data_IF_064095852463
#
_entry.id   IF_064095852463
#
_cell.length_a   1.000
_cell.length_b   1.000
_cell.length_c   1.000
_cell.angle_alpha   90.00
_cell.angle_beta   90.00
_cell.angle_gamma   90.00
#
_symmetry.space_group_name_H-M   'P 1'
#
loop_
_entity.id
_entity.type
_entity.pdbx_description
1 polymer ?
#
# COMPACT_ATOMS: atom_id res chain seq x y z
N UNK A 1 4.89 -19.60 3.55
CA UNK A 1 4.79 -18.63 2.44
C UNK A 1 6.07 -18.24 2.73
N UNK A 2 6.61 -18.08 1.43
CA UNK A 2 7.95 -17.95 1.10
C UNK A 2 8.37 -16.58 0.60
N UNK A 3 9.21 -16.12 0.89
CA UNK A 3 9.77 -14.45 0.76
C UNK A 3 9.08 -13.70 -0.88
N UNK A 4 9.15 -14.90 -1.56
CA UNK A 4 8.51 -14.79 -3.57
C UNK A 4 7.19 -14.39 -3.40
N UNK A 5 6.19 -15.32 -2.48
CA UNK A 5 4.96 -15.31 -2.45
C UNK A 5 4.16 -14.13 -1.60
N UNK A 6 5.43 -13.94 -0.62
CA UNK A 6 5.15 -12.18 -0.06
C UNK A 6 5.01 -10.95 -1.40
N UNK A 7 6.17 -10.91 -1.88
CA UNK A 7 6.10 -10.25 -3.11
C UNK A 7 4.37 -10.05 -4.19
N UNK A 8 4.72 -11.28 -4.58
CA UNK A 8 3.79 -11.36 -5.39
C UNK A 8 2.42 -11.61 -5.14
N UNK A 9 1.92 -11.95 -3.43
CA UNK A 9 0.76 -11.25 -3.44
C UNK A 9 0.52 -9.68 -3.13
N UNK A 10 1.58 -9.02 -2.80
CA UNK A 10 1.76 -7.30 -2.85
C UNK A 10 1.32 -7.22 -4.45
N UNK A 11 1.38 -7.63 -5.46
CA UNK A 11 1.77 -7.47 -6.61
C UNK A 11 -0.05 -7.47 -7.05
N UNK A 12 -0.80 -8.61 -6.53
CA UNK A 12 -1.94 -9.22 -6.67
C UNK A 12 -3.29 -8.43 -5.71
N UNK A 13 -2.46 -8.12 -4.55
CA UNK A 13 -3.73 -7.23 -3.54
C UNK A 13 -4.40 -6.39 -3.80
N UNK A 14 -3.73 -5.51 -4.50
CA UNK A 14 -4.72 -3.81 -4.68
C UNK A 14 -5.44 -4.59 -6.02
N UNK A 15 -5.65 -5.40 -6.56
CA UNK A 15 -6.76 -6.02 -7.56
C UNK A 15 -7.41 -6.33 -6.74
N UNK A 16 -7.77 -7.11 -5.75
CA UNK A 16 -8.73 -7.92 -5.10
C UNK A 16 -9.40 -6.68 -4.19
N UNK A 17 -8.59 -5.89 -3.25
CA UNK A 17 -9.05 -5.01 -2.69
C UNK A 17 -9.96 -3.68 -3.62
N UNK A 18 -8.97 -3.35 -4.89
CA UNK A 18 -10.22 -2.16 -5.24
C UNK A 18 -11.31 -3.01 -5.88
N UNK A 19 -11.55 -4.45 -5.68
CA UNK A 19 -12.81 -4.59 -6.22
C UNK A 19 -13.47 -4.78 -5.35
N UNK A 20 -13.16 -5.15 -3.98
CA UNK A 20 -13.74 -4.97 -2.31
C UNK A 20 -14.47 -3.83 -2.38
N UNK A 21 -13.36 -2.60 -2.48
CA UNK A 21 -13.60 -1.22 -2.25
C UNK A 21 -14.80 -0.92 -3.05
N UNK A 22 -15.09 -1.44 -4.04
CA UNK A 22 -16.55 -0.52 -4.64
C UNK A 22 -18.05 -0.88 -3.70
N UNK A 23 -17.63 -1.73 -2.38
CA UNK A 23 -18.61 -2.00 -1.74
C UNK A 23 -18.66 -1.68 -0.43
N UNK A 24 -17.18 -0.81 -0.12
CA UNK A 24 -17.01 -0.74 1.14
C UNK A 24 -16.53 0.47 1.41
N UNK A 25 -16.70 1.52 2.01
CA UNK A 25 -16.16 2.96 2.02
C UNK A 25 -14.47 2.87 2.95
N UNK A 26 -14.08 2.40 3.46
CA UNK A 26 -12.90 1.89 4.13
C UNK A 26 -11.87 1.33 3.01
N UNK A 27 -11.87 1.78 2.28
CA UNK A 27 -10.37 1.43 1.02
C UNK A 27 -9.25 1.32 2.25
N UNK A 28 -8.53 2.11 2.89
CA UNK A 28 -7.19 2.64 3.55
C UNK A 28 -7.07 2.10 4.42
N UNK A 29 -8.20 1.66 5.01
CA UNK A 29 -8.39 0.69 6.36
C UNK A 29 -7.53 -0.93 5.76
N UNK A 30 -8.58 -0.78 4.70
CA UNK A 30 -8.69 -2.72 4.29
C UNK A 30 -6.91 -2.51 3.48
N UNK A 31 -6.48 -1.68 3.01
CA UNK A 31 -4.91 -1.52 1.88
C UNK A 31 -4.12 -2.05 3.41
N UNK A 32 -4.22 -0.80 4.18
CA UNK A 32 -3.22 -0.92 5.62
C UNK A 32 -3.14 -1.99 6.28
N UNK A 33 -4.19 -2.76 6.68
CA UNK A 33 -4.17 -4.46 6.61
C UNK A 33 -3.48 -5.62 6.10
N UNK A 34 -4.13 -4.81 4.63
CA UNK A 34 -3.62 -6.12 3.76
C UNK A 34 -1.90 -6.01 4.15
N UNK A 35 -0.94 -4.48 3.54
CA UNK A 35 -0.38 -4.43 3.49
C UNK A 35 0.50 -4.55 4.99
N UNK A 36 0.48 -4.33 6.27
CA UNK A 36 0.90 -4.69 7.60
C UNK A 36 0.66 -6.32 7.61
N UNK A 37 -0.54 -6.93 7.35
CA UNK A 37 -0.31 -8.64 7.17
C UNK A 37 0.64 -9.61 6.70
N UNK A 38 1.13 -8.59 5.35
CA UNK A 38 2.03 -9.26 4.51
C UNK A 38 3.68 -8.88 5.42
N UNK A 39 3.90 -7.37 5.62
CA UNK A 39 5.02 -7.07 6.48
C UNK A 39 5.54 -8.09 7.62
N UNK A 40 3.93 -8.61 8.42
CA UNK A 40 4.24 -9.27 9.56
C UNK A 40 4.55 -10.80 9.04
N UNK A 41 4.04 -11.21 7.88
CA UNK A 41 4.51 -12.65 7.62
C UNK A 41 6.11 -12.69 7.07
N UNK A 42 6.20 -11.29 6.70
CA UNK A 42 7.50 -11.47 6.37
C UNK A 42 8.96 -11.58 7.38
N UNK A 43 8.45 -10.89 8.77
CA UNK A 43 9.35 -11.08 9.93
C UNK A 43 8.78 -12.27 10.29
N UNK A 44 7.99 -13.01 10.29
CA UNK A 44 7.88 -14.43 10.44
C UNK A 44 8.93 -15.58 10.02
N UNK A 45 8.75 -15.64 8.18
CA UNK A 45 9.32 -16.38 7.58
C UNK A 45 10.68 -16.39 7.10
N UNK A 46 11.63 -14.96 7.40
CA UNK A 46 12.59 -14.54 7.42
C UNK A 46 13.35 -13.60 8.64
N UNK A 47 13.95 -14.04 8.98
CA UNK A 47 15.01 -13.65 10.55
C UNK A 47 15.62 -12.41 10.30
N UNK A 48 15.89 -12.35 8.68
CA UNK A 48 16.94 -11.52 8.03
C UNK A 48 16.19 -10.38 7.63
N UNK A 49 14.57 -10.46 7.74
CA UNK A 49 13.73 -9.42 7.38
C UNK A 49 14.44 -8.07 7.35
N UNK A 50 14.37 -7.03 6.43
CA UNK A 50 14.92 -5.71 7.12
C UNK A 50 13.97 -4.53 5.96
N UNK A 51 14.01 -3.50 6.73
CA UNK A 51 13.02 -2.21 6.31
C UNK A 51 12.81 -2.23 4.88
N UNK A 52 14.23 -2.06 3.73
CA UNK A 52 14.45 -2.14 2.32
C UNK A 52 13.01 -3.34 1.86
N UNK A 53 13.62 -4.54 2.83
CA UNK A 53 12.51 -5.61 1.90
C UNK A 53 10.81 -5.87 2.07
N UNK A 54 10.45 -4.78 3.52
CA UNK A 54 9.29 -4.12 3.73
C UNK A 54 8.93 -2.90 2.85
N UNK A 55 9.97 -2.02 2.15
CA UNK A 55 9.75 -1.24 1.52
C UNK A 55 9.14 -1.54 -0.17
N UNK A 56 9.99 -2.28 0.06
CA UNK A 56 9.92 -3.47 -1.47
C UNK A 56 8.80 -4.11 -2.07
N UNK A 57 7.95 -4.54 -0.54
CA UNK A 57 6.31 -4.80 -0.66
C UNK A 57 5.52 -3.90 -1.01
N UNK A 58 5.58 -2.72 -0.18
CA UNK A 58 4.62 -1.28 -0.27
C UNK A 58 5.27 -0.69 -1.83
N UNK A 59 6.46 -0.83 -2.35
CA UNK A 59 6.70 -0.37 -3.91
C UNK A 59 6.41 -1.18 -4.67
N UNK A 60 5.74 -2.41 -4.54
CA UNK A 60 5.30 -3.62 -5.56
C UNK A 60 4.19 -3.33 -5.24
N UNK A 61 3.57 -2.85 -4.07
CA UNK A 61 2.19 -2.87 -4.05
C UNK A 61 1.33 -1.29 -4.67
N UNK A 62 2.27 0.01 -4.54
CA UNK A 62 1.60 0.71 -5.16
C UNK A 62 2.00 0.86 -6.86
N UNK A 63 3.10 0.05 -6.80
CA UNK A 63 3.44 0.25 -8.67
C UNK A 63 2.25 -0.50 -9.51
N UNK A 64 1.44 -1.73 -8.97
CA UNK A 64 0.18 -2.23 -9.16
C UNK A 64 -1.04 -1.67 -8.98
N UNK A 65 -1.18 -1.35 -8.07
CA UNK A 65 -2.00 -0.20 -7.93
C UNK A 65 -2.52 1.17 -9.03
N UNK A 66 -0.80 1.35 -9.23
CA UNK A 66 -0.76 2.79 -9.94
C UNK A 66 -1.33 2.19 -11.45
N UNK A 67 -1.16 1.24 -12.11
CA UNK A 67 -1.27 0.46 -13.39
C UNK A 67 -3.03 0.63 -13.45
N UNK A 68 -3.23 -0.01 -12.12
CA UNK A 68 -5.03 -0.01 -12.37
C UNK A 68 -5.75 1.56 -12.06
N UNK A 69 -5.02 2.47 -11.73
CA UNK A 69 -5.26 3.99 -11.61
C UNK A 69 -4.95 4.09 -12.88
N UNK A 70 -4.23 3.96 -13.40
CA UNK A 70 -3.21 4.41 -14.59
C UNK A 70 -4.93 4.14 -16.06
N UNK A 71 -5.08 2.62 -16.17
CA UNK A 71 -5.84 2.16 -17.17
C UNK A 71 -7.30 2.84 -16.70
N UNK A 72 -8.23 3.27 -15.13
CA UNK A 72 -9.00 3.62 -15.07
C UNK A 72 -9.09 5.43 -15.59
N UNK A 73 -7.78 6.36 -15.04
CA UNK A 73 -7.81 7.48 -16.09
C UNK A 73 -7.99 8.05 -16.84
N UNK A 74 -6.92 6.94 -17.83
CA UNK A 74 -6.97 6.84 -19.19
C UNK A 74 -8.02 6.83 -20.09
N UNK A 75 -9.42 5.72 -19.15
CA UNK A 75 -10.48 5.11 -19.90
C UNK A 75 -11.27 6.85 -19.73
N UNK A 76 -11.11 7.35 -18.40
CA UNK A 76 -12.12 8.54 -18.14
C UNK A 76 -11.40 9.93 -18.76
N UNK A 77 -10.26 9.79 -19.56
CA UNK A 77 -9.80 11.00 -20.38
C UNK A 77 -9.18 12.33 -19.04
N UNK A 78 -8.89 11.51 -18.07
CA UNK A 78 -8.03 12.18 -16.55
C UNK A 78 -6.55 12.36 -17.03
N UNK A 79 -6.10 12.93 -18.05
CA UNK A 79 -4.50 12.43 -17.96
C UNK A 79 -3.80 13.51 -16.84
N UNK A 80 -4.08 14.91 -15.96
CA UNK A 80 -3.56 15.21 -15.27
C UNK A 80 -3.03 14.54 -14.10
N UNK A 81 -4.29 14.02 -13.84
CA UNK A 81 -4.84 13.22 -12.07
C UNK A 81 -3.68 12.30 -12.47
N UNK A 82 -3.62 11.52 -13.01
CA UNK A 82 -2.68 10.06 -13.24
C UNK A 82 -1.13 10.53 -13.21
N UNK A 83 -0.79 11.79 -13.54
CA UNK A 83 0.81 12.17 -13.37
C UNK A 83 0.60 12.38 -11.84
N UNK A 84 -0.07 12.76 -11.12
CA UNK A 84 0.52 13.33 -9.84
C UNK A 84 0.28 11.93 -8.92
N UNK A 85 -0.64 11.12 -9.43
CA UNK A 85 -0.65 9.62 -8.73
C UNK A 85 0.44 8.96 -9.20
N UNK A 86 0.80 8.79 -10.24
CA UNK A 86 2.11 8.11 -10.80
C UNK A 86 3.44 8.46 -9.58
N UNK A 87 3.66 9.42 -9.56
CA UNK A 87 4.82 10.10 -8.66
C UNK A 87 4.96 9.93 -7.28
N UNK A 88 3.64 9.88 -6.69
CA UNK A 88 3.61 9.62 -5.52
C UNK A 88 2.96 8.46 -4.80
N UNK A 89 1.54 7.75 -5.08
CA UNK A 89 1.50 6.78 -4.52
C UNK A 89 2.57 5.58 -4.30
N UNK A 90 3.53 4.99 -5.74
CA UNK A 90 3.99 4.15 -5.30
C UNK A 90 5.34 4.58 -3.97
N UNK A 91 5.98 5.84 -3.75
CA UNK A 91 6.63 5.93 -2.63
C UNK A 91 5.78 5.71 -1.10
N UNK A 92 4.22 6.94 -1.39
CA UNK A 92 3.99 6.31 -0.36
C UNK A 92 3.59 4.75 -0.06
N UNK A 93 3.31 4.42 -0.70
CA UNK A 93 3.10 2.56 -0.26
C UNK A 93 4.31 1.73 0.78
N UNK A 94 5.59 2.47 -0.60
CA UNK A 94 6.84 2.28 0.36
C UNK A 94 6.83 2.80 1.71
N UNK A 95 6.77 3.65 1.85
CA UNK A 95 7.04 4.56 3.50
C UNK A 95 5.91 3.88 4.20
N UNK A 96 4.86 3.28 4.52
CA UNK A 96 3.38 3.21 4.85
C UNK A 96 4.34 1.92 5.43
N UNK A 97 4.45 0.76 4.41
CA UNK A 97 5.19 -0.50 5.25
C UNK A 97 6.70 -0.72 5.82
N UNK A 98 7.19 0.52 5.28
CA UNK A 98 8.44 0.84 6.60
C UNK A 98 7.99 1.19 8.00
N UNK A 99 6.54 1.80 7.97
CA UNK A 99 6.34 2.14 9.78
C UNK A 99 5.55 0.90 10.17
N UNK A 100 4.69 0.27 9.21
CA UNK A 100 4.35 -1.51 9.51
C UNK A 100 6.08 -1.83 10.43
N UNK A 101 6.51 -2.17 9.31
CA UNK A 101 7.85 -2.77 9.62
C UNK A 101 8.59 -2.40 11.43
N UNK A 102 8.72 -1.36 11.17
CA UNK A 102 9.91 -0.58 12.36
C UNK A 102 8.42 -0.38 13.55
N UNK A 103 7.34 -0.63 13.73
CA UNK A 103 6.31 -0.92 14.28
C UNK A 103 6.40 -2.47 15.12
N UNK A 104 6.47 -3.11 14.59
CA UNK A 104 6.85 -4.32 14.64
C UNK A 104 8.19 -5.10 15.31
N UNK A 105 9.31 -4.21 15.16
CA UNK A 105 10.49 -4.24 15.63
C UNK A 105 10.53 -3.73 16.84
N UNK A 106 9.89 -2.65 16.90
CA UNK A 106 9.96 -1.82 18.29
C UNK A 106 8.64 -2.70 19.16
N UNK A 107 8.08 -3.64 18.87
CA UNK A 107 6.66 -3.92 19.38
C UNK A 107 5.89 -3.28 19.70
N UNK A 108 5.73 -2.23 19.19
CA UNK A 108 4.31 -1.24 18.88
C UNK A 108 3.84 -0.94 17.76
N UNK A 109 3.46 -2.74 17.22
CA UNK A 109 2.57 -2.90 16.38
C UNK A 109 1.50 -1.39 15.92
N UNK A 110 0.77 -1.46 17.16
CA UNK A 110 -0.42 -0.59 16.97
C UNK A 110 -0.11 0.93 16.73
N UNK A 111 1.53 1.58 17.05
CA UNK A 111 2.06 2.36 15.98
C UNK A 111 2.15 2.79 14.88
N UNK A 112 3.14 1.67 14.70
CA UNK A 112 3.34 1.46 13.09
C UNK A 112 1.91 1.69 12.27
N UNK A 113 0.44 0.92 12.88
CA UNK A 113 -0.79 0.94 12.26
C UNK A 113 -1.27 2.29 12.21
N UNK A 114 -0.92 3.00 13.07
CA UNK A 114 -1.50 4.20 13.27
C UNK A 114 -1.18 4.90 12.50
N UNK A 115 0.62 5.40 12.44
CA UNK A 115 1.63 6.28 11.45
C UNK A 115 1.27 5.93 10.12
N UNK A 116 0.97 4.38 9.36
CA UNK A 116 0.69 4.03 8.21
C UNK A 116 -0.27 4.65 7.67
N UNK A 117 -1.64 4.70 8.63
CA UNK A 117 -2.64 5.36 8.11
C UNK A 117 -2.90 6.20 8.30
N UNK A 118 -2.34 7.31 9.02
CA UNK A 118 -1.92 8.89 8.78
C UNK A 118 -1.33 9.28 8.02
N UNK A 119 -0.39 8.64 7.18
CA UNK A 119 0.53 8.85 6.26
C UNK A 119 -0.66 8.80 5.33
N UNK A 120 -0.40 7.36 4.85
CA UNK A 120 -1.80 7.24 3.71
C UNK A 120 -2.80 7.96 3.43
N UNK A 121 -3.73 8.05 4.72
CA UNK A 121 -4.82 9.39 4.83
C UNK A 121 -4.00 11.05 4.64
N UNK A 122 -3.23 11.51 4.64
CA UNK A 122 -2.77 12.83 4.69
C UNK A 122 -2.28 12.64 3.39
N UNK A 123 -1.64 11.51 2.65
CA UNK A 123 -1.38 11.65 1.49
C UNK A 123 -2.58 11.72 0.43
N UNK A 124 -3.69 10.89 0.73
CA UNK A 124 -5.12 11.16 -0.02
C UNK A 124 -5.24 12.40 0.17
N UNK A 125 -5.55 12.79 1.18
CA UNK A 125 -6.18 14.43 1.45
C UNK A 125 -4.94 15.30 0.78
N UNK A 126 -3.68 15.19 0.61
CA UNK A 126 -2.87 16.50 0.10
C UNK A 126 -2.97 15.83 -1.95
N UNK A 127 -3.33 14.68 -2.38
CA UNK A 127 -3.26 14.77 -3.19
C UNK A 127 -5.05 14.99 -3.72
N UNK A 128 -5.47 15.34 -3.36
CA UNK A 128 -7.28 16.02 -3.73
C UNK A 128 -8.25 15.19 -4.65
N UNK A 129 -7.96 14.05 -4.68
CA UNK A 129 -8.30 12.50 -4.96
C UNK A 129 -9.54 12.01 -4.26
N UNK A 130 -10.53 12.15 -4.00
CA UNK A 130 -11.24 10.86 -3.28
C UNK A 130 -10.88 9.46 -3.95
N UNK A 131 -10.73 8.20 -3.02
CA UNK A 131 -10.47 6.79 -3.66
C UNK A 131 -11.16 6.81 -4.41
N UNK A 132 -12.45 7.01 -4.73
CA UNK A 132 -13.53 7.08 -5.56
C UNK A 132 -14.64 8.78 -5.38
N UNK A 133 -13.94 9.06 -6.62
CA UNK A 133 -15.18 10.36 -7.37
C UNK A 133 -15.12 9.52 -8.80
#
# INVERSE_FOLDING_TARGET
>A
MDVWLIYLWSLIGPMAILLLLRLLAIGILLEEVFKGSLVIWLTKVDKRASVFMAMGIGLAYGFSELVLYSLNYWTAGMYSASLWRLLFTVPMHGVTTMFWFLGIKLRKVWLGALGALALHGLFNYLTGFPLLS
#
